data_IF_487478439527
#
_entry.id   IF_487478439527
#
_cell.length_a   1.000
_cell.length_b   1.000
_cell.length_c   1.000
_cell.angle_alpha   90.00
_cell.angle_beta   90.00
_cell.angle_gamma   90.00
#
_symmetry.space_group_name_H-M   'P 1'
#
loop_
_entity.id
_entity.type
_entity.pdbx_description
1 polymer ?
#
# COMPACT_ATOMS: atom_id res chain seq x y z
N UNK A 1 0.00 -84.87 16.31
CA UNK A 1 -1.22 -85.43 15.24
C UNK A 1 -0.76 -86.96 15.84
N UNK A 2 -2.32 -87.40 15.72
CA UNK A 2 -2.35 -89.19 16.10
C UNK A 2 -3.01 -89.49 15.06
N UNK A 3 -2.54 -90.45 14.05
CA UNK A 3 -3.39 -91.10 13.10
C UNK A 3 -4.27 -92.68 13.79
N UNK A 4 -5.79 -93.00 13.78
CA UNK A 4 -6.22 -94.17 13.94
C UNK A 4 -6.30 -94.88 12.90
N UNK A 5 -5.26 -94.59 11.79
CA UNK A 5 -5.08 -95.84 10.80
C UNK A 5 -4.07 -95.42 10.19
N UNK A 6 -3.11 -96.19 9.49
CA UNK A 6 -2.23 -96.33 9.24
C UNK A 6 -2.70 -95.12 7.55
N UNK A 7 -1.51 -94.28 7.28
CA UNK A 7 -1.69 -93.51 5.45
C UNK A 7 -1.50 -94.76 4.56
N UNK A 8 -2.40 -95.25 3.14
CA UNK A 8 -2.01 -95.32 2.70
C UNK A 8 -0.78 -95.54 2.34
N UNK A 9 0.25 -96.76 1.85
CA UNK A 9 1.53 -96.95 1.10
C UNK A 9 2.15 -96.16 -0.26
N UNK A 10 1.62 -94.79 -0.42
CA UNK A 10 1.70 -94.42 -1.24
C UNK A 10 2.88 -92.82 -1.00
N UNK A 11 4.08 -92.43 -1.87
CA UNK A 11 4.72 -91.73 -1.69
C UNK A 11 3.97 -90.12 -1.56
N UNK A 12 4.23 -89.25 -0.69
CA UNK A 12 3.60 -88.21 -0.50
C UNK A 12 2.31 -87.89 -0.35
N UNK A 13 1.40 -89.17 0.25
CA UNK A 13 -0.18 -88.92 0.92
C UNK A 13 -0.35 -88.23 1.51
N UNK A 14 0.40 -87.39 2.32
CA UNK A 14 0.09 -86.23 3.57
C UNK A 14 1.29 -85.25 3.60
N UNK A 15 0.34 -84.16 3.57
CA UNK A 15 1.42 -82.77 3.48
C UNK A 15 0.73 -81.95 5.03
N UNK A 16 1.41 -81.80 5.81
CA UNK A 16 1.14 -80.87 6.73
C UNK A 16 2.12 -79.39 6.72
N UNK A 17 1.20 -78.77 6.62
CA UNK A 17 1.57 -77.35 6.65
C UNK A 17 1.50 -76.87 7.89
N UNK A 18 2.02 -76.24 8.22
CA UNK A 18 2.28 -75.62 9.55
C UNK A 18 2.12 -74.30 9.37
N UNK A 19 1.27 -73.71 9.63
CA UNK A 19 1.32 -71.87 9.97
C UNK A 19 1.39 -71.82 11.43
N UNK A 20 2.93 -70.92 11.19
CA UNK A 20 3.05 -70.32 12.11
C UNK A 20 2.09 -69.01 12.52
N UNK A 21 1.51 -69.00 13.76
CA UNK A 21 0.83 -68.00 13.98
C UNK A 21 2.61 -66.42 13.65
N UNK A 22 2.27 -65.78 13.12
CA UNK A 22 3.32 -64.87 12.46
C UNK A 22 3.35 -64.06 13.76
N UNK A 23 4.11 -63.46 14.16
CA UNK A 23 4.55 -62.71 15.34
C UNK A 23 4.16 -61.24 14.89
N UNK A 24 3.43 -60.68 15.06
CA UNK A 24 3.06 -59.09 14.87
C UNK A 24 4.45 -58.52 14.58
N UNK A 25 4.75 -58.45 13.08
CA UNK A 25 6.14 -58.07 13.25
C UNK A 25 6.34 -56.46 13.05
N UNK A 26 6.42 -55.98 14.35
CA UNK A 26 6.95 -54.22 14.28
C UNK A 26 7.74 -53.80 13.47
N UNK A 27 6.74 -52.91 12.29
CA UNK A 27 7.84 -52.20 11.35
C UNK A 27 9.03 -51.60 12.30
N UNK A 28 9.95 -51.67 11.76
CA UNK A 28 11.22 -50.90 12.41
C UNK A 28 11.39 -49.67 12.16
N UNK A 29 11.85 -48.75 12.98
CA UNK A 29 11.94 -47.22 13.04
C UNK A 29 12.73 -47.20 11.39
N UNK A 30 11.95 -45.85 10.84
CA UNK A 30 12.45 -45.80 9.47
C UNK A 30 12.48 -46.87 8.28
N UNK A 31 11.69 -47.80 8.38
CA UNK A 31 11.34 -48.92 7.47
C UNK A 31 10.68 -48.17 6.01
N UNK A 32 9.56 -47.42 6.93
CA UNK A 32 8.76 -46.81 6.00
C UNK A 32 8.82 -46.06 4.94
N UNK A 33 9.99 -46.32 4.06
CA UNK A 33 10.29 -44.99 2.89
C UNK A 33 9.49 -44.83 2.08
N UNK A 34 9.38 -43.37 1.61
CA UNK A 34 8.59 -42.88 0.29
C UNK A 34 7.91 -43.67 -0.81
N UNK A 35 8.42 -44.85 -1.07
CA UNK A 35 8.38 -45.98 -2.29
C UNK A 35 7.64 -47.06 -1.67
N UNK A 36 6.81 -46.81 -0.14
CA UNK A 36 6.22 -47.61 0.34
C UNK A 36 4.75 -47.27 0.80
N UNK A 37 4.70 -45.77 0.80
CA UNK A 37 3.79 -45.06 0.78
C UNK A 37 3.01 -44.98 -0.24
N UNK A 38 1.15 -45.36 -0.45
CA UNK A 38 0.22 -45.40 -1.46
C UNK A 38 0.55 -44.36 -2.36
N UNK A 39 0.61 -44.53 -3.45
CA UNK A 39 0.44 -42.80 -4.77
C UNK A 39 -0.34 -42.33 -4.17
N UNK A 40 -0.04 -41.34 -4.06
CA UNK A 40 -1.19 -39.86 -3.90
C UNK A 40 -0.93 -38.73 -5.05
N UNK A 41 -1.93 -37.91 -5.21
CA UNK A 41 -2.20 -37.01 -6.35
C UNK A 41 -0.97 -36.20 -6.24
N UNK A 42 -0.30 -35.84 -7.13
CA UNK A 42 0.75 -34.52 -7.18
C UNK A 42 0.60 -33.31 -6.11
N UNK A 43 1.22 -33.04 -5.46
CA UNK A 43 0.97 -31.49 -4.68
C UNK A 43 0.45 -32.25 -3.28
N UNK A 44 -0.37 -33.02 -3.04
CA UNK A 44 -0.94 -33.19 -1.89
C UNK A 44 -0.01 -33.66 -0.67
N UNK A 45 -0.15 -33.32 0.37
CA UNK A 45 0.57 -33.67 1.67
C UNK A 45 -0.35 -34.18 2.87
N UNK A 46 0.13 -35.47 3.14
CA UNK A 46 0.06 -36.35 4.50
C UNK A 46 -0.38 -35.32 5.87
N UNK A 47 -1.55 -35.41 5.94
CA UNK A 47 -1.90 -35.03 7.07
C UNK A 47 -2.77 -36.30 8.57
N UNK A 48 -3.61 -36.01 9.38
CA UNK A 48 -4.44 -36.81 9.80
C UNK A 48 -5.96 -35.81 10.10
N UNK A 49 -6.59 -36.69 9.99
CA UNK A 49 -8.32 -36.28 10.19
C UNK A 49 -8.58 -36.43 12.00
N UNK A 50 -9.62 -35.79 11.90
CA UNK A 50 -10.39 -35.91 13.70
C UNK A 50 -10.29 -37.14 14.09
N UNK A 51 -10.27 -38.07 13.27
CA UNK A 51 -10.30 -39.53 14.12
C UNK A 51 -8.40 -39.86 14.38
N UNK A 52 -8.07 -39.14 14.11
CA UNK A 52 -5.88 -39.10 13.94
C UNK A 52 -5.36 -40.36 13.18
N UNK A 53 -6.97 -40.68 11.46
CA UNK A 53 -6.38 -41.50 10.84
C UNK A 53 -5.73 -40.36 9.55
N UNK A 54 -4.15 -41.23 8.92
CA UNK A 54 -4.00 -40.72 7.96
C UNK A 54 -4.83 -40.14 6.76
N UNK A 55 -4.67 -38.75 6.39
CA UNK A 55 -5.21 -38.17 5.60
C UNK A 55 -4.31 -36.72 4.62
N UNK A 56 -5.18 -36.64 3.31
CA UNK A 56 -4.76 -35.72 2.31
C UNK A 56 -5.09 -34.42 2.38
N UNK A 57 -3.78 -33.59 2.49
CA UNK A 57 -4.37 -31.93 2.12
C UNK A 57 -4.47 -32.44 1.06
N UNK A 58 -5.62 -31.75 0.26
CA UNK A 58 -5.31 -31.27 -1.68
C UNK A 58 -4.70 -30.49 -1.94
N UNK A 59 -3.94 -30.59 -2.92
CA UNK A 59 -3.33 -29.43 -3.84
C UNK A 59 -4.16 -28.37 -3.85
N UNK A 60 -3.43 -27.03 -3.32
CA UNK A 60 -4.31 -25.46 -3.76
C UNK A 60 -3.81 -25.36 -4.94
N UNK A 61 -4.71 -24.05 -5.40
CA UNK A 61 -4.09 -23.53 -6.33
C UNK A 61 -2.49 -22.37 -6.38
N UNK A 62 -2.24 -21.92 -7.49
CA UNK A 62 -0.82 -20.97 -7.50
C UNK A 62 -1.53 -19.81 -6.79
N UNK A 63 -0.57 -19.40 -5.59
CA UNK A 63 -0.76 -18.04 -5.37
C UNK A 63 -1.26 -18.18 -3.73
N UNK A 64 -1.81 -19.88 -3.45
CA UNK A 64 -2.49 -20.13 -2.24
C UNK A 64 -1.50 -20.51 -0.84
N UNK A 65 -1.67 -20.26 0.22
CA UNK A 65 -0.96 -20.75 1.53
C UNK A 65 -1.92 -22.07 2.24
N UNK A 66 -1.21 -22.86 2.84
CA UNK A 66 -0.93 -23.59 3.94
C UNK A 66 -1.42 -22.88 4.96
N UNK A 67 -2.74 -22.92 5.23
CA UNK A 67 -3.43 -22.72 6.94
C UNK A 67 -3.63 -23.89 7.54
N UNK A 68 -3.41 -23.22 9.15
CA UNK A 68 -3.97 -23.94 9.86
C UNK A 68 -5.89 -23.31 10.40
N UNK A 69 -6.77 -24.56 10.07
CA UNK A 69 -7.93 -23.93 10.49
C UNK A 69 -8.18 -24.04 12.32
N UNK A 70 -7.39 -24.15 13.01
CA UNK A 70 -7.77 -24.31 14.37
C UNK A 70 -7.28 -25.66 14.70
N UNK A 71 -7.48 -25.57 16.31
CA UNK A 71 -7.43 -27.26 16.82
C UNK A 71 -8.75 -27.99 16.47
N UNK A 72 -8.13 -28.98 15.91
CA UNK A 72 -9.68 -30.10 15.63
C UNK A 72 -9.90 -30.15 14.25
N UNK A 73 -9.39 -29.07 13.32
CA UNK A 73 -9.48 -28.89 12.38
C UNK A 73 -8.36 -29.00 11.49
N UNK A 74 -8.22 -29.90 9.78
CA UNK A 74 -7.11 -30.02 9.33
C UNK A 74 -6.84 -29.00 8.47
N UNK A 75 -5.40 -28.26 8.07
CA UNK A 75 -5.23 -27.17 7.27
C UNK A 75 -5.24 -27.44 5.80
N UNK A 76 -5.95 -26.49 5.78
CA UNK A 76 -6.34 -26.21 4.21
C UNK A 76 -5.44 -25.42 3.56
N UNK A 77 -5.53 -24.81 2.04
CA UNK A 77 -4.78 -24.19 0.96
C UNK A 77 -5.65 -23.17 1.17
N UNK A 78 -5.83 -22.09 1.34
CA UNK A 78 -6.73 -20.68 1.52
C UNK A 78 -5.65 -19.34 0.33
N UNK A 79 -6.54 -18.54 -0.06
CA UNK A 79 -6.04 -17.45 -0.70
C UNK A 79 -5.31 -16.71 0.38
N UNK A 80 -4.50 -16.11 0.26
CA UNK A 80 -4.03 -14.79 1.01
C UNK A 80 -5.12 -13.63 1.14
N UNK A 81 -5.31 -13.49 2.67
CA UNK A 81 -6.33 -12.57 2.90
C UNK A 81 -5.60 -11.24 2.47
N UNK A 82 -6.25 -10.38 0.96
CA UNK A 82 -5.95 -9.67 0.55
C UNK A 82 -5.93 -8.19 2.08
N UNK A 83 -4.83 -7.93 1.76
CA UNK A 83 -4.44 -7.00 2.62
C UNK A 83 -4.61 -5.50 2.44
N UNK A 84 -6.02 -5.04 3.13
CA UNK A 84 -6.30 -3.62 2.61
C UNK A 84 -5.57 -3.10 3.34
N UNK A 85 -4.89 -2.24 2.17
CA UNK A 85 -3.79 -1.25 2.77
C UNK A 85 -4.98 0.29 2.60
N UNK A 86 -5.23 0.67 3.60
CA UNK A 86 -5.63 2.48 3.55
C UNK A 86 -4.93 3.25 2.70
N UNK A 87 -3.70 3.14 2.72
CA UNK A 87 -3.44 4.23 1.38
C UNK A 87 -2.54 3.83 0.78
N UNK A 88 -3.03 3.56 -0.64
CA UNK A 88 -2.22 2.77 -1.84
C UNK A 88 -1.89 3.96 -2.58
N UNK A 89 -0.37 3.62 -3.52
CA UNK A 89 0.07 4.29 -4.21
C UNK A 89 -0.50 4.53 -5.67
N UNK A 90 -1.07 5.60 -5.96
CA UNK A 90 -1.53 6.06 -7.51
C UNK A 90 -0.83 6.29 -8.92
N UNK A 91 0.02 7.57 -8.21
CA UNK A 91 0.86 7.73 -9.34
C UNK A 91 1.91 8.52 -8.41
N UNK A 92 3.27 8.40 -9.46
CA UNK A 92 4.58 9.24 -9.03
C UNK A 92 4.82 10.15 -10.36
N UNK A 93 4.83 11.85 -10.16
CA UNK A 93 5.37 12.64 -10.89
C UNK A 93 6.51 13.22 -10.58
N UNK A 94 7.49 13.31 -11.36
CA UNK A 94 8.81 14.08 -11.28
C UNK A 94 8.98 15.44 -11.94
N UNK A 95 9.56 16.34 -11.72
CA UNK A 95 9.58 17.64 -12.51
C UNK A 95 11.03 17.94 -12.04
N UNK A 96 11.58 18.43 -13.42
CA UNK A 96 12.80 18.63 -13.48
C UNK A 96 13.12 19.88 -14.70
N UNK A 97 12.78 21.32 -13.90
CA UNK A 97 12.71 22.85 -14.34
C UNK A 97 11.09 22.60 -14.69
N UNK A 98 10.44 22.37 -14.53
CA UNK A 98 9.45 21.95 -15.27
C UNK A 98 8.68 23.37 -14.68
N UNK A 99 6.90 23.68 -15.10
CA UNK A 99 5.78 24.78 -14.88
C UNK A 99 5.36 24.34 -13.51
N UNK A 100 4.91 23.12 -13.62
CA UNK A 100 3.94 22.33 -12.30
C UNK A 100 3.96 20.99 -12.49
N UNK A 101 3.95 20.29 -11.62
CA UNK A 101 3.46 18.71 -11.31
C UNK A 101 1.87 18.54 -11.33
N UNK A 102 1.47 18.22 -12.31
CA UNK A 102 -0.12 17.95 -12.46
C UNK A 102 -0.46 16.76 -12.41
N UNK A 103 -1.72 16.61 -11.86
CA UNK A 103 -2.64 15.58 -11.17
C UNK A 103 -3.54 15.31 -11.97
N UNK A 104 -4.06 14.56 -13.29
CA UNK A 104 -5.59 14.96 -13.61
C UNK A 104 -6.36 13.35 -13.58
N UNK A 105 -7.76 13.56 -14.12
CA UNK A 105 -8.42 12.64 -13.98
C UNK A 105 -7.69 11.08 -14.15
N UNK A 106 -7.11 11.41 -15.38
CA UNK A 106 -6.59 9.96 -15.02
C UNK A 106 -5.74 9.45 -13.95
N UNK A 107 -5.07 10.43 -12.90
CA UNK A 107 -4.77 9.41 -11.83
C UNK A 107 -5.72 9.75 -10.37
N UNK A 108 -6.87 10.59 -10.30
CA UNK A 108 -7.71 10.29 -9.69
C UNK A 108 -9.23 8.86 -9.77
N UNK A 109 -9.33 8.37 -8.70
CA UNK A 109 -10.17 7.68 -8.80
C UNK A 109 -11.12 8.01 -7.98
N UNK A 110 -12.24 8.90 -7.80
CA UNK A 110 -13.14 8.95 -6.95
C UNK A 110 -14.47 8.36 -6.91
N UNK A 111 -14.70 6.78 -7.52
CA UNK A 111 -15.13 5.70 -7.10
C UNK A 111 -14.48 5.22 -6.17
N UNK A 112 -13.33 4.82 -5.80
CA UNK A 112 -13.19 4.00 -5.00
C UNK A 112 -12.46 4.62 -4.09
N UNK A 113 -11.72 6.14 -3.90
CA UNK A 113 -10.84 7.04 -3.09
C UNK A 113 -12.04 8.11 -2.98
N UNK A 114 -12.07 8.32 -1.32
CA UNK A 114 -12.42 9.68 -0.96
C UNK A 114 -11.84 10.94 -0.49
N UNK A 115 -10.46 10.04 -0.25
CA UNK A 115 -9.58 11.05 0.01
C UNK A 115 -7.76 11.02 -0.40
N UNK A 116 -7.22 11.82 -0.75
CA UNK A 116 -5.98 11.98 -1.22
C UNK A 116 -4.98 12.55 -0.30
N UNK A 117 -3.61 11.62 -0.43
CA UNK A 117 -2.51 11.83 0.38
C UNK A 117 -1.64 12.22 -0.47
N UNK A 118 -0.88 13.30 -0.68
CA UNK A 118 0.35 13.78 -1.60
C UNK A 118 1.67 13.75 -0.64
N UNK A 119 2.41 13.08 -1.08
CA UNK A 119 3.64 12.99 -0.47
C UNK A 119 4.79 13.71 -1.36
N UNK A 120 5.28 14.92 -0.94
CA UNK A 120 6.24 16.07 -1.52
C UNK A 120 7.70 15.55 -1.02
N UNK A 121 8.65 15.39 -1.97
CA UNK A 121 10.07 14.87 -1.52
C UNK A 121 10.71 15.87 -2.68
N UNK A 122 11.91 17.05 -1.99
CA UNK A 122 13.12 17.85 -2.87
C UNK A 122 12.02 19.07 -3.67
N UNK A 123 10.97 19.25 -3.29
CA UNK A 123 10.86 20.35 -3.75
C UNK A 123 11.44 21.46 -3.85
N UNK A 124 11.85 22.27 -4.42
CA UNK A 124 12.58 23.61 -5.05
C UNK A 124 12.37 24.35 -5.99
N UNK A 125 12.14 25.81 -6.17
CA UNK A 125 11.62 26.60 -6.78
C UNK A 125 13.14 26.77 -7.72
N UNK A 126 12.87 27.24 -9.14
CA UNK A 126 13.87 28.02 -9.86
C UNK A 126 13.88 29.52 -9.26
N UNK A 127 12.79 30.24 -8.82
CA UNK A 127 12.98 31.74 -8.47
C UNK A 127 13.35 31.60 -6.98
N UNK A 128 14.05 32.23 -6.38
CA UNK A 128 14.27 32.85 -4.91
C UNK A 128 13.07 33.12 -4.78
N UNK A 129 12.72 32.72 -3.30
CA UNK A 129 11.10 33.70 -2.82
C UNK A 129 9.91 32.75 -2.98
N UNK A 130 9.87 32.24 -4.15
CA UNK A 130 8.71 31.77 -4.34
C UNK A 130 7.93 30.91 -3.37
N UNK A 131 6.51 30.91 -3.31
CA UNK A 131 5.64 30.61 -2.57
C UNK A 131 5.39 29.07 -3.32
N UNK A 132 5.20 27.73 -2.93
CA UNK A 132 4.76 26.79 -3.33
C UNK A 132 3.08 26.66 -2.49
N UNK A 133 2.29 26.46 -3.84
CA UNK A 133 1.22 26.40 -3.99
C UNK A 133 0.70 25.31 -5.17
N UNK A 134 -0.68 25.39 -4.52
CA UNK A 134 -1.82 24.34 -5.52
C UNK A 134 -2.91 24.74 -6.46
N UNK A 135 -3.38 24.48 -6.94
CA UNK A 135 -4.56 25.01 -8.28
C UNK A 135 -5.73 23.25 -8.06
N UNK A 136 -6.91 23.37 -8.40
CA UNK A 136 -7.75 22.13 -8.41
C UNK A 136 -8.27 22.70 -9.74
N UNK A 137 -8.58 21.14 -10.43
CA UNK A 137 -9.52 21.33 -11.45
C UNK A 137 -10.90 20.36 -10.91
N UNK A 138 -11.41 20.82 -12.07
CA UNK A 138 -13.55 20.18 -12.05
C UNK A 138 -13.71 19.84 -13.59
N UNK A 139 -12.66 19.68 -14.61
CA UNK A 139 -12.30 19.08 -16.06
C UNK A 139 -11.27 18.37 -16.44
N UNK A 140 -10.76 17.68 -15.77
CA UNK A 140 -9.78 16.43 -15.68
C UNK A 140 -8.43 17.09 -15.56
N UNK A 141 -8.45 18.18 -15.19
CA UNK A 141 -6.73 19.03 -15.45
C UNK A 141 -6.58 19.30 -16.38
N UNK A 142 -7.50 19.95 -17.57
CA UNK A 142 -7.84 20.64 -18.64
C UNK A 142 -7.42 22.06 -18.34
N UNK A 143 -8.39 22.09 -17.41
CA UNK A 143 -7.83 23.96 -17.16
C UNK A 143 -7.96 23.92 -15.28
N UNK A 144 -6.93 24.48 -14.67
CA UNK A 144 -6.78 24.89 -12.88
C UNK A 144 -7.56 26.29 -12.91
N UNK A 145 -8.45 26.29 -11.87
CA UNK A 145 -9.19 27.14 -11.18
C UNK A 145 -7.72 28.36 -10.85
N UNK A 146 -7.91 29.14 -11.56
CA UNK A 146 -6.68 30.69 -11.21
C UNK A 146 -7.39 32.13 -10.84
N UNK A 147 -8.87 31.97 -10.68
CA UNK A 147 -9.74 33.46 -10.56
C UNK A 147 -9.28 33.85 -9.08
N UNK A 148 -8.57 35.78 -9.32
CA UNK A 148 -8.24 35.93 -7.49
C UNK A 148 -9.23 35.65 -6.40
N UNK A 149 -10.26 34.81 -6.65
CA UNK A 149 -11.64 34.88 -5.25
C UNK A 149 -11.68 33.31 -5.66
N UNK A 150 -10.95 32.17 -5.79
CA UNK A 150 -11.28 30.65 -6.28
C UNK A 150 -10.52 30.07 -4.73
N UNK A 151 -9.74 30.19 -4.17
CA UNK A 151 -9.66 29.67 -2.66
C UNK A 151 -9.61 30.69 -1.44
N UNK A 152 -9.84 30.49 -0.41
CA UNK A 152 -9.14 30.79 0.91
C UNK A 152 -8.19 29.95 1.49
N UNK A 153 -7.41 30.30 2.33
CA UNK A 153 -6.26 29.73 2.89
C UNK A 153 -5.56 29.96 3.66
N UNK A 154 -5.63 29.58 4.75
CA UNK A 154 -4.34 29.80 5.86
C UNK A 154 -2.57 29.25 6.27
N UNK A 155 -1.90 29.73 6.26
CA UNK A 155 -0.71 29.34 6.52
C UNK A 155 -0.05 29.25 8.20
N UNK A 156 -0.17 28.48 9.16
CA UNK A 156 0.89 28.75 10.61
C UNK A 156 2.15 28.24 10.27
N UNK A 157 3.27 28.75 10.52
CA UNK A 157 4.70 28.74 10.58
C UNK A 157 5.14 29.07 11.72
N UNK A 158 6.66 28.61 11.65
CA UNK A 158 7.67 28.48 12.35
C UNK A 158 8.32 28.11 12.44
N UNK A 159 9.80 29.63 12.28
CA UNK A 159 11.18 29.67 11.42
C UNK A 159 11.69 30.17 12.95
N UNK A 160 13.40 30.40 12.82
CA UNK A 160 14.15 30.97 13.48
C UNK A 160 14.01 31.98 14.39
N UNK A 161 12.76 32.99 13.63
CA UNK A 161 12.27 34.56 14.23
C UNK A 161 11.09 34.42 15.16
N UNK A 162 10.51 32.88 14.85
CA UNK A 162 9.46 32.38 15.98
C UNK A 162 8.50 31.88 14.72
N UNK A 163 6.94 32.26 15.85
CA UNK A 163 5.55 31.62 14.93
C UNK A 163 4.80 33.03 14.71
N UNK A 164 4.04 32.50 13.06
CA UNK A 164 3.61 33.45 12.57
C UNK A 164 2.48 32.59 12.14
N UNK A 165 1.22 33.46 11.24
CA UNK A 165 0.82 33.19 10.31
C UNK A 165 0.14 33.87 9.03
N UNK A 166 -0.46 33.53 8.38
CA UNK A 166 -0.77 34.24 7.15
C UNK A 166 -2.32 33.72 6.54
N UNK A 167 -3.15 34.53 6.50
CA UNK A 167 -4.22 34.12 5.87
C UNK A 167 -4.50 34.98 4.98
N UNK A 168 -4.81 34.18 3.55
CA UNK A 168 -6.21 35.02 2.38
C UNK A 168 -7.68 34.46 2.49
N UNK A 169 -8.28 34.98 2.11
CA UNK A 169 -9.21 34.83 1.77
C UNK A 169 -10.09 34.97 0.45
N UNK A 170 -9.19 35.30 -0.52
CA UNK A 170 -9.50 35.82 -2.10
C UNK A 170 -8.54 35.48 -3.07
N UNK A 171 -7.94 34.22 -2.75
CA UNK A 171 -6.65 33.89 -4.21
C UNK A 171 -6.71 33.27 -4.77
N UNK A 172 -5.46 33.24 -5.68
CA UNK A 172 -5.59 32.63 -7.49
C UNK A 172 -4.93 30.85 -6.77
N UNK A 173 -4.63 30.92 -6.32
CA UNK A 173 -4.35 29.21 -5.73
C UNK A 173 -4.32 29.12 -3.97
N UNK A 174 -3.98 27.44 -3.58
CA UNK A 174 -3.93 27.76 -2.14
C UNK A 174 -2.19 27.71 -2.13
N UNK A 175 -1.97 28.31 -0.62
CA UNK A 175 -0.53 28.50 -0.56
C UNK A 175 0.00 27.42 0.49
N UNK A 176 0.59 26.39 0.36
CA UNK A 176 1.20 25.27 0.96
C UNK A 176 2.20 25.63 1.92
N UNK A 177 3.57 26.74 1.36
CA UNK A 177 4.54 26.86 2.26
C UNK A 177 5.01 28.41 1.79
N UNK A 178 4.68 29.48 2.91
CA UNK A 178 4.97 30.40 3.19
C UNK A 178 5.58 30.70 4.38
N UNK A 179 6.70 31.32 5.24
CA UNK A 179 7.42 31.94 6.01
C UNK A 179 6.85 33.13 6.01
N UNK A 180 7.33 33.55 7.15
CA UNK A 180 7.24 34.97 7.80
C UNK A 180 7.57 35.98 7.08
N UNK A 181 6.31 37.14 6.91
CA UNK A 181 6.70 38.04 5.90
C UNK A 181 6.73 38.32 4.48
N UNK A 182 5.99 37.29 4.02
CA UNK A 182 5.95 37.17 2.78
C UNK A 182 7.23 36.28 2.00
N UNK A 183 7.99 35.72 2.75
CA UNK A 183 8.89 34.81 2.48
C UNK A 183 8.66 33.37 1.70
N UNK A 184 9.26 33.21 0.85
CA UNK A 184 9.06 32.13 -0.08
C UNK A 184 9.96 30.93 -0.17
N UNK A 185 10.17 29.97 -0.50
CA UNK A 185 11.27 28.68 -0.68
C UNK A 185 12.41 29.44 -0.92
N UNK A 186 13.77 28.90 -0.65
CA UNK A 186 14.54 29.09 -0.92
C UNK A 186 14.67 28.07 -2.38
N UNK A 187 15.62 28.75 -3.03
CA UNK A 187 16.17 28.03 -4.61
C UNK A 187 18.09 27.75 -4.47
N UNK A 188 18.24 27.20 -3.31
CA UNK A 188 19.65 26.80 -3.26
C UNK A 188 19.61 25.37 -3.44
N UNK A 189 20.43 25.11 -3.96
CA UNK A 189 20.09 23.07 -4.38
C UNK A 189 20.13 22.42 -3.31
N UNK A 190 20.78 22.88 -1.91
CA UNK A 190 20.55 21.91 -0.90
C UNK A 190 19.78 22.49 0.25
N UNK A 191 18.61 22.75 0.19
CA UNK A 191 17.90 24.01 0.39
C UNK A 191 16.30 23.58 -0.05
N UNK A 192 16.17 22.16 -0.70
CA UNK A 192 14.56 22.03 -0.89
C UNK A 192 13.69 21.21 0.29
N UNK A 193 12.39 21.76 -0.07
CA UNK A 193 11.20 21.33 0.90
C UNK A 193 10.76 19.97 1.09
N UNK A 194 10.12 19.23 1.89
CA UNK A 194 9.31 18.06 1.85
C UNK A 194 8.61 18.25 2.92
N UNK A 195 7.49 17.32 2.27
CA UNK A 195 5.88 17.42 2.98
C UNK A 195 4.96 16.87 2.78
N UNK A 196 3.58 16.49 3.60
CA UNK A 196 2.51 16.20 3.22
C UNK A 196 1.23 16.61 2.93
N UNK A 197 0.66 16.31 1.79
CA UNK A 197 -0.67 17.29 1.62
C UNK A 197 -1.84 16.36 1.41
N UNK A 198 -2.80 16.81 2.08
CA UNK A 198 -3.93 16.14 2.14
C UNK A 198 -5.10 16.73 1.20
N UNK A 199 -6.36 15.67 0.27
CA UNK A 199 -7.09 16.60 -0.49
C UNK A 199 -8.39 15.75 0.29
N UNK A 200 -9.43 16.61 0.62
CA UNK A 200 -10.55 15.62 0.85
C UNK A 200 -11.42 16.93 0.08
N UNK A 201 -12.58 15.66 0.16
CA UNK A 201 -14.05 16.05 -0.91
C UNK A 201 -13.44 16.42 -2.20
N UNK A 202 -12.70 15.49 -2.78
CA UNK A 202 -12.51 15.42 -4.31
C UNK A 202 -13.72 14.62 -4.72
N UNK A 203 -14.14 14.41 -6.13
CA UNK A 203 -14.91 13.00 -6.66
C UNK A 203 -16.53 13.98 -6.15
N UNK A 204 -17.02 14.54 -5.03
CA UNK A 204 -18.09 15.10 -4.33
C UNK A 204 -18.15 16.77 -4.75
N UNK A 205 -19.38 17.19 -4.89
CA UNK A 205 -19.92 18.15 -5.26
C UNK A 205 -19.87 18.97 -4.03
N UNK A 206 -18.74 18.95 -3.38
CA UNK A 206 -18.67 19.54 -1.91
C UNK A 206 -17.40 20.80 -2.19
N UNK A 207 -17.30 21.70 -1.25
CA UNK A 207 -16.20 22.60 -1.11
C UNK A 207 -14.55 21.23 -1.08
N UNK A 208 -14.35 21.15 -1.81
CA UNK A 208 -12.53 20.71 -1.50
C UNK A 208 -11.76 21.18 -0.81
N UNK A 209 -11.01 20.42 0.35
CA UNK A 209 -10.15 20.90 1.21
C UNK A 209 -8.74 20.59 1.06
N UNK A 210 -7.90 21.62 0.89
CA UNK A 210 -6.38 21.16 0.64
C UNK A 210 -5.86 21.51 2.06
N UNK A 211 -5.02 20.74 3.21
CA UNK A 211 -4.09 20.69 3.83
C UNK A 211 -3.21 20.00 4.19
N UNK A 212 -2.11 20.86 5.51
CA UNK A 212 -1.03 19.59 5.46
C UNK A 212 -0.27 19.95 6.15
N UNK A 213 1.26 20.00 6.21
CA UNK A 213 2.69 20.22 6.21
C UNK A 213 3.64 19.74 5.51
N UNK A 214 4.87 20.87 5.40
CA UNK A 214 5.67 21.01 4.73
C UNK A 214 6.94 21.53 5.94
N UNK A 215 7.90 21.09 5.85
CA UNK A 215 9.30 21.37 6.17
C UNK A 215 10.38 22.31 4.73
N UNK A 216 10.89 23.49 5.20
CA UNK A 216 11.40 23.93 3.71
C UNK A 216 12.42 24.59 4.56
N UNK A 217 13.50 25.62 3.64
CA UNK A 217 14.27 26.52 3.76
C UNK A 217 13.48 27.72 3.11
N UNK A 218 13.59 28.90 3.61
CA UNK A 218 12.90 30.18 3.34
C UNK A 218 14.26 30.65 2.67
N UNK A 219 13.73 31.74 1.76
CA UNK A 219 15.07 32.70 1.20
C UNK A 219 15.14 33.59 1.68
N UNK A 220 15.14 33.92 3.15
CA UNK A 220 16.01 34.92 3.55
C UNK A 220 17.27 35.39 3.65
N UNK A 221 18.01 34.05 3.37
CA UNK A 221 19.66 33.91 3.31
C UNK A 221 20.22 33.28 4.69
N UNK A 222 19.83 33.15 5.34
CA UNK A 222 20.33 32.25 6.72
C UNK A 222 20.23 30.68 6.69
N UNK A 223 19.64 30.31 5.77
CA UNK A 223 19.51 28.72 5.73
C UNK A 223 18.23 28.62 6.96
N UNK A 224 17.44 28.96 7.22
CA UNK A 224 16.39 29.26 7.77
C UNK A 224 15.53 27.73 7.68
N UNK A 225 15.41 27.14 8.47
CA UNK A 225 14.21 25.68 8.33
C UNK A 225 12.98 26.71 8.88
N UNK A 226 11.84 26.12 7.73
CA UNK A 226 10.82 26.81 8.44
C UNK A 226 10.17 25.79 8.41
N UNK A 227 8.70 24.91 9.31
CA UNK A 227 7.95 23.99 9.13
C UNK A 227 6.59 24.90 9.07
N UNK A 228 6.39 24.63 7.94
CA UNK A 228 4.64 25.51 7.75
C UNK A 228 3.12 24.24 7.88
N UNK A 229 2.21 24.62 8.30
CA UNK A 229 1.48 23.85 8.49
C UNK A 229 -0.37 24.81 7.78
N UNK A 230 -0.43 24.39 6.87
CA UNK A 230 -1.79 25.01 6.14
C UNK A 230 -3.11 24.07 5.77
N UNK A 231 -3.83 25.39 5.51
CA UNK A 231 -4.77 24.46 5.35
C UNK A 231 -5.68 25.75 4.15
N UNK A 232 -6.70 24.92 3.28
CA UNK A 232 -7.23 26.10 2.59
C UNK A 232 -9.02 25.02 2.01
N UNK A 233 -9.32 25.63 1.15
CA UNK A 233 -10.63 25.33 0.14
C UNK A 233 -10.73 25.69 -1.03
N UNK A 234 -11.40 25.19 -2.02
CA UNK A 234 -11.82 25.70 -3.02
C UNK A 234 -12.90 26.07 -2.51
N UNK A 235 -13.68 27.57 -2.92
CA UNK A 235 -14.45 28.69 -3.08
C UNK A 235 -15.98 27.89 -4.02
N UNK A 236 -15.68 27.02 -4.56
CA UNK A 236 -16.75 26.46 -5.32
C UNK A 236 -16.94 24.64 -5.03
N UNK A 237 -18.02 24.84 -4.99
CA UNK A 237 -18.86 23.11 -4.48
C UNK A 237 -18.30 22.41 -6.04
N UNK A 238 -17.63 21.64 -6.23
CA UNK A 238 -17.17 21.11 -7.54
C UNK A 238 -16.95 20.08 -7.31
N UNK A 239 -16.96 18.74 -8.88
CA UNK A 239 -16.68 17.33 -8.49
C UNK A 239 -14.78 18.05 -8.90
N UNK A 240 -13.79 17.76 -8.00
CA UNK A 240 -12.52 18.05 -8.07
C UNK A 240 -11.73 16.55 -8.56
N UNK A 241 -11.19 16.66 -10.14
CA UNK A 241 -10.75 15.15 -10.51
C UNK A 241 -9.23 16.00 -11.14
N UNK A 242 -8.78 16.49 -10.62
CA UNK A 242 -7.35 17.52 -10.98
C UNK A 242 -6.99 18.06 -9.63
N UNK A 243 -5.55 18.19 -9.63
CA UNK A 243 -4.50 18.75 -8.92
C UNK A 243 -3.58 19.53 -9.45
N UNK A 244 -2.94 20.68 -9.29
CA UNK A 244 -1.36 21.27 -10.07
C UNK A 244 -1.18 21.44 -8.76
N UNK A 245 0.18 21.26 -8.36
CA UNK A 245 1.13 21.79 -7.82
C UNK A 245 2.55 22.67 -8.73
N UNK A 246 2.41 23.83 -7.97
CA UNK A 246 3.42 24.69 -8.96
C UNK A 246 4.19 25.84 -7.54
N UNK A 247 4.80 27.13 -8.44
CA UNK A 247 5.33 27.90 -7.24
C UNK A 247 4.90 29.42 -7.71
N UNK A 248 4.30 30.09 -7.33
CA UNK A 248 3.79 31.79 -7.71
C UNK A 248 4.79 32.18 -8.77
N UNK A 249 6.17 31.55 -8.43
CA UNK A 249 6.70 32.35 -10.02
C UNK A 249 7.72 31.35 -9.95
N UNK A 250 8.38 30.98 -11.69
CA UNK A 250 9.38 30.28 -11.80
C UNK A 250 8.97 28.59 -12.53
N UNK A 251 9.55 28.30 -12.63
CA UNK A 251 9.49 26.73 -12.47
C UNK A 251 10.23 25.75 -10.94
N UNK A 252 9.66 24.52 -11.14
CA UNK A 252 9.96 23.81 -9.95
C UNK A 252 10.61 22.07 -10.47
N UNK A 253 11.85 22.15 -9.18
CA UNK A 253 12.39 20.79 -9.63
C UNK A 253 11.37 19.70 -8.01
N UNK A 254 11.37 18.53 -8.22
CA UNK A 254 11.11 17.61 -7.19
C UNK A 254 10.05 16.61 -8.02
N UNK A 255 10.01 15.89 -6.90
CA UNK A 255 9.03 14.63 -7.13
C UNK A 255 7.61 14.80 -5.90
N UNK A 256 6.65 14.27 -6.61
CA UNK A 256 5.04 14.29 -5.59
C UNK A 256 4.18 12.72 -5.93
N UNK A 257 4.53 12.08 -4.97
CA UNK A 257 3.70 10.76 -5.19
C UNK A 257 2.55 10.84 -4.67
N UNK A 258 1.03 10.75 -5.27
CA UNK A 258 -0.43 10.66 -4.82
C UNK A 258 -0.36 9.06 -4.56
N UNK A 259 -0.91 9.17 -3.36
CA UNK A 259 -2.26 7.86 -2.97
C UNK A 259 -3.34 8.33 -2.42
N UNK A 260 -4.07 6.73 -2.65
CA UNK A 260 -5.89 7.27 -2.27
C UNK A 260 -5.91 6.54 -1.34
N UNK A 261 -6.83 7.04 -0.80
CA UNK A 261 -7.26 6.45 1.15
C UNK A 261 -8.78 6.09 0.95
N UNK A 262 -8.83 4.87 1.31
CA UNK A 262 -10.13 4.36 1.64
C UNK A 262 -10.63 4.57 3.07
#
# INVERSE_FOLDING_TARGET
LTFTTAPPNASNNIVVQFFTVGSVQTVADNAITLAKLAGGTDGNLITFDASGDPAFVTTGNDGQVLTSAGAGAAPAFEAIPAVTVDLVLLSTQTASNAASIDFTSSHFDNSTYTSYVFKAFSISPATNGAFFMCRTSSDGGSSYDSGSSDYDWCVFHIDTNGAANDIDLADDGIDIYRSSSNVGMSNVAAESGSGTIHVDGAGVADYTKVYGEVLAYDSAGTASNCKATFGGHRNSAADVDGIQFLFSSGNLDGTIKMYGMK
#
